data_IF_543053849540
#
_entry.id   IF_543053849540
#
_cell.length_a   1.000
_cell.length_b   1.000
_cell.length_c   1.000
_cell.angle_alpha   90.00
_cell.angle_beta   90.00
_cell.angle_gamma   90.00
#
_symmetry.space_group_name_H-M   'P 1'
#
loop_
_entity.id
_entity.type
_entity.pdbx_description
1 polymer ?
#
# COMPACT_ATOMS: atom_id res chain seq x y z
N UNK A 1 -41.99 32.23 44.83
CA UNK A 1 -41.60 33.87 44.52
C UNK A 1 -40.56 34.09 43.22
N UNK A 2 -41.24 34.22 42.01
CA UNK A 2 -41.34 35.51 41.19
C UNK A 2 -39.53 36.52 40.90
N UNK A 3 -39.36 36.23 40.28
CA UNK A 3 -39.46 37.32 38.61
C UNK A 3 -38.87 36.82 37.34
N UNK A 4 -38.74 35.93 36.30
CA UNK A 4 -39.16 36.76 35.13
C UNK A 4 -38.22 38.11 34.75
N UNK A 5 -37.56 37.66 33.71
CA UNK A 5 -37.30 38.56 32.57
C UNK A 5 -36.55 38.20 31.56
N UNK A 6 -37.50 38.53 30.25
CA UNK A 6 -36.73 37.93 28.94
C UNK A 6 -35.81 39.08 28.43
N UNK A 7 -34.72 38.62 27.69
CA UNK A 7 -34.01 39.74 26.52
C UNK A 7 -34.12 39.11 24.88
N UNK A 8 -35.31 39.77 24.34
CA UNK A 8 -35.44 38.85 22.79
C UNK A 8 -34.19 39.41 22.23
N UNK A 9 -33.29 39.23 21.17
CA UNK A 9 -32.64 39.46 20.21
C UNK A 9 -32.82 38.85 18.99
N UNK A 10 -33.03 39.61 18.31
CA UNK A 10 -33.34 39.46 16.30
C UNK A 10 -32.47 39.31 15.34
N UNK A 11 -32.78 38.01 14.49
CA UNK A 11 -31.86 38.15 12.98
C UNK A 11 -30.67 37.27 13.60
N UNK A 12 -30.41 36.13 12.16
CA UNK A 12 -29.85 36.05 11.40
C UNK A 12 -29.92 34.79 11.39
N UNK A 13 -30.67 34.34 9.79
CA UNK A 13 -30.58 33.50 9.30
C UNK A 13 -29.22 33.45 8.85
N UNK A 14 -28.97 31.74 9.19
CA UNK A 14 -27.83 31.19 8.44
C UNK A 14 -28.12 29.92 8.16
N UNK A 15 -28.20 29.25 6.94
CA UNK A 15 -28.52 28.25 6.19
C UNK A 15 -27.49 27.15 6.00
N UNK A 16 -27.14 26.86 7.10
CA UNK A 16 -26.47 25.69 6.75
C UNK A 16 -26.30 24.51 5.85
N UNK A 17 -25.93 24.38 5.14
CA UNK A 17 -25.93 23.70 3.82
C UNK A 17 -24.91 22.72 4.21
N UNK A 18 -25.30 21.61 3.98
CA UNK A 18 -23.71 20.71 4.38
C UNK A 18 -23.08 20.52 2.75
N UNK A 19 -21.59 21.02 3.40
CA UNK A 19 -20.66 21.59 1.76
C UNK A 19 -20.73 20.02 1.88
N UNK A 20 -21.16 19.13 0.68
CA UNK A 20 -19.99 18.16 0.46
C UNK A 20 -18.97 18.96 -0.87
N UNK A 21 -17.90 18.66 -0.49
CA UNK A 21 -16.95 18.62 -1.28
C UNK A 21 -16.81 17.91 -2.18
N UNK A 22 -17.03 17.79 -3.44
CA UNK A 22 -17.00 16.97 -4.39
C UNK A 22 -16.21 16.88 -5.39
N UNK A 23 -15.20 16.17 -5.25
CA UNK A 23 -14.11 16.20 -6.26
C UNK A 23 -13.67 17.51 -7.23
N UNK A 24 -12.83 18.34 -6.96
CA UNK A 24 -11.55 19.29 -7.26
C UNK A 24 -10.68 18.65 -8.04
N UNK A 25 -11.07 18.07 -9.21
CA UNK A 25 -9.59 18.30 -10.30
C UNK A 25 -10.02 19.80 -11.03
N UNK A 26 -8.66 20.61 -10.33
CA UNK A 26 -8.46 22.20 -10.62
C UNK A 26 -7.36 22.51 -10.45
N UNK A 27 -6.52 22.51 -11.84
CA UNK A 27 -4.93 23.01 -11.55
C UNK A 27 -4.90 24.22 -11.40
N UNK A 28 -3.68 24.11 -10.71
CA UNK A 28 -2.20 25.79 -10.79
C UNK A 28 -0.78 24.79 -10.83
N UNK A 29 -0.52 25.51 -12.45
CA UNK A 29 0.65 25.11 -12.56
C UNK A 29 1.87 24.96 -11.40
N UNK A 30 1.99 24.03 -10.93
CA UNK A 30 3.31 23.16 -10.59
C UNK A 30 3.38 21.56 -11.17
N UNK A 31 4.42 21.09 -11.49
CA UNK A 31 4.48 19.31 -11.91
C UNK A 31 3.15 18.55 -11.44
N UNK A 32 2.39 18.19 -11.73
CA UNK A 32 1.76 17.00 -11.04
C UNK A 32 2.50 16.01 -10.40
N UNK A 33 3.30 16.29 -9.02
CA UNK A 33 3.64 15.14 -8.42
C UNK A 33 2.24 14.76 -7.66
N UNK A 34 1.25 14.37 -7.67
CA UNK A 34 0.54 12.95 -7.05
C UNK A 34 1.29 12.87 -6.01
N UNK A 35 1.27 13.86 -5.02
CA UNK A 35 1.79 13.42 -3.46
C UNK A 35 1.79 12.08 -3.25
N UNK A 36 2.18 11.07 -3.63
CA UNK A 36 2.01 9.78 -2.71
C UNK A 36 2.57 9.44 -1.83
N UNK A 37 3.03 10.43 -1.03
CA UNK A 37 3.14 10.45 0.29
C UNK A 37 1.74 10.00 1.19
N UNK A 38 0.81 11.26 0.51
CA UNK A 38 -0.60 11.28 1.70
C UNK A 38 -1.24 10.21 1.26
N UNK A 39 -1.46 9.42 -0.08
CA UNK A 39 -2.10 8.62 -0.73
C UNK A 39 -1.82 6.61 0.41
N UNK A 40 0.01 7.19 0.25
CA UNK A 40 0.72 5.82 0.76
C UNK A 40 0.47 5.90 2.30
N UNK A 41 0.51 7.34 2.96
CA UNK A 41 0.65 7.26 4.61
C UNK A 41 -0.73 6.85 5.02
N UNK A 42 -1.68 6.94 4.36
CA UNK A 42 -3.75 6.53 4.40
C UNK A 42 -3.71 5.25 4.50
N UNK A 43 -3.62 5.01 3.24
CA UNK A 43 -3.67 4.00 2.46
C UNK A 43 -3.45 2.29 3.40
N UNK A 44 -1.56 2.78 3.49
CA UNK A 44 -0.42 1.42 4.12
C UNK A 44 -0.43 1.45 5.33
N UNK A 45 -0.83 2.94 6.54
CA UNK A 45 -1.17 2.66 7.90
C UNK A 45 -2.37 1.99 8.45
N UNK A 46 -3.79 1.94 7.80
CA UNK A 46 -4.57 1.42 8.62
C UNK A 46 -5.09 -0.06 7.86
N UNK A 47 -4.30 -0.39 6.42
CA UNK A 47 -4.60 -2.04 6.20
C UNK A 47 -3.33 -3.03 5.78
N UNK A 48 -2.42 -2.46 6.22
CA UNK A 48 -1.18 -3.53 6.10
C UNK A 48 -0.96 -4.64 8.12
N UNK A 49 -2.18 -4.11 8.47
CA UNK A 49 -2.09 -4.58 9.84
C UNK A 49 -2.74 -6.47 9.50
N UNK A 50 -2.66 -6.75 9.32
CA UNK A 50 -2.95 -8.33 8.98
C UNK A 50 -3.28 -9.17 7.68
N UNK A 51 -2.62 -8.75 6.58
CA UNK A 51 -3.06 -9.67 4.98
C UNK A 51 -2.14 -9.72 4.11
N UNK A 52 -0.96 -9.69 4.20
CA UNK A 52 -0.13 -10.46 3.60
C UNK A 52 0.36 -11.79 4.62
N UNK A 53 0.69 -12.69 3.94
CA UNK A 53 0.85 -14.25 4.68
C UNK A 53 1.58 -13.97 6.11
N UNK A 54 1.20 -14.51 7.25
CA UNK A 54 2.00 -13.90 8.54
C UNK A 54 3.35 -15.08 8.35
N UNK A 55 3.21 -15.91 7.89
CA UNK A 55 4.89 -16.56 7.67
C UNK A 55 5.46 -15.86 6.70
N UNK A 56 5.63 -15.68 5.58
CA UNK A 56 6.37 -14.52 4.76
C UNK A 56 7.12 -13.77 5.86
N UNK A 57 5.90 -12.63 6.39
CA UNK A 57 5.90 -11.76 7.05
C UNK A 57 6.77 -12.17 8.22
N UNK A 58 6.66 -13.10 8.98
CA UNK A 58 7.61 -13.56 10.13
C UNK A 58 8.92 -13.71 9.84
N UNK A 59 9.25 -14.06 8.27
CA UNK A 59 10.51 -14.95 7.88
C UNK A 59 10.97 -13.31 7.46
N UNK A 60 10.72 -12.44 6.83
CA UNK A 60 11.23 -11.12 6.56
C UNK A 60 11.49 -10.81 7.91
N UNK A 61 10.86 -10.35 8.77
CA UNK A 61 10.71 -10.21 10.14
C UNK A 61 12.14 -10.29 10.75
N UNK A 62 11.81 -12.07 11.02
CA UNK A 62 13.40 -12.49 11.83
C UNK A 62 14.94 -12.59 10.75
N UNK A 63 14.62 -12.39 9.38
CA UNK A 63 15.87 -12.62 8.55
C UNK A 63 16.69 -11.01 8.64
N UNK A 64 15.18 -10.06 8.61
CA UNK A 64 15.98 -8.54 8.03
C UNK A 64 15.96 -8.01 9.25
N UNK A 65 15.47 -8.43 10.52
CA UNK A 65 15.57 -7.57 11.84
C UNK A 65 14.51 -6.23 11.28
N UNK A 66 13.31 -6.46 10.51
CA UNK A 66 12.35 -5.37 10.25
C UNK A 66 10.52 -5.57 11.14
N UNK A 67 10.36 -4.58 10.95
CA UNK A 67 8.92 -4.73 12.17
C UNK A 67 8.04 -5.55 10.75
N UNK A 68 7.01 -6.25 11.13
CA UNK A 68 6.05 -6.68 10.48
C UNK A 68 5.34 -5.82 9.73
N UNK A 69 5.03 -4.47 9.98
CA UNK A 69 4.38 -3.88 8.96
C UNK A 69 5.23 -3.10 7.70
N UNK A 70 6.69 -3.26 8.29
CA UNK A 70 7.71 -2.83 7.00
C UNK A 70 8.03 -3.87 6.25
N UNK A 71 7.72 -5.54 6.74
CA UNK A 71 7.95 -6.50 6.00
C UNK A 71 6.69 -7.02 5.32
N UNK A 72 5.09 -6.44 5.42
CA UNK A 72 3.99 -6.99 4.80
C UNK A 72 3.89 -5.63 4.03
N UNK A 73 4.87 -4.26 4.28
CA UNK A 73 5.19 -3.48 3.28
C UNK A 73 5.70 -2.99 1.90
N UNK A 74 6.64 -3.67 2.71
CA UNK A 74 8.07 -4.26 1.62
C UNK A 74 7.47 -5.05 0.76
N UNK A 75 7.31 -6.19 0.81
CA UNK A 75 6.62 -7.41 0.40
C UNK A 75 5.26 -6.73 -0.73
N UNK A 76 4.67 -6.50 -0.53
CA UNK A 76 3.34 -5.49 -0.68
C UNK A 76 3.83 -4.94 -1.87
N UNK A 77 5.01 -4.33 -1.80
CA UNK A 77 5.26 -3.07 -2.76
C UNK A 77 6.37 -4.20 -3.79
N UNK A 78 6.77 -4.74 -3.36
CA UNK A 78 7.96 -6.00 -4.39
C UNK A 78 6.80 -6.80 -4.93
N UNK A 79 5.52 -7.70 -4.30
CA UNK A 79 4.51 -7.66 -5.49
C UNK A 79 3.71 -7.48 -5.82
N UNK A 80 3.60 -5.84 -5.82
CA UNK A 80 2.70 -5.07 -6.76
C UNK A 80 3.30 -4.96 -8.13
N UNK A 81 4.53 -4.39 -7.84
CA UNK A 81 5.74 -4.48 -8.95
C UNK A 81 5.97 -5.65 -9.45
N UNK A 82 5.44 -6.81 -9.26
CA UNK A 82 5.48 -8.11 -9.76
C UNK A 82 4.14 -8.21 -10.84
N UNK A 83 2.97 -8.36 -9.85
CA UNK A 83 1.94 -8.27 -10.06
C UNK A 83 1.51 -7.19 -11.44
N UNK A 84 2.43 -6.37 -11.76
CA UNK A 84 1.91 -5.01 -12.78
C UNK A 84 3.16 -5.94 -14.01
N UNK A 85 4.19 -6.37 -13.74
CA UNK A 85 5.03 -6.61 -14.69
C UNK A 85 5.03 -7.99 -15.28
N UNK A 86 4.24 -9.13 -14.14
CA UNK A 86 3.62 -10.29 -14.69
C UNK A 86 3.09 -10.43 -15.28
N UNK A 87 2.91 -11.59 -16.37
CA UNK A 87 1.52 -11.97 -17.39
C UNK A 87 0.29 -12.58 -16.75
N UNK A 88 -1.04 -12.42 -17.22
CA UNK A 88 -2.71 -12.36 -15.97
C UNK A 88 -2.02 -13.93 -15.10
N UNK A 89 -1.71 -15.19 -15.84
CA UNK A 89 -1.76 -16.33 -16.12
C UNK A 89 -0.39 -16.58 -14.77
N UNK A 90 0.33 -15.92 -14.51
CA UNK A 90 1.36 -15.61 -12.88
C UNK A 90 0.97 -14.80 -11.98
N UNK A 91 0.40 -13.98 -12.29
CA UNK A 91 -0.21 -13.28 -11.33
C UNK A 91 -1.72 -13.89 -10.50
N UNK A 92 -2.43 -14.45 -11.70
CA UNK A 92 -3.41 -15.46 -11.30
C UNK A 92 -2.35 -16.94 -10.15
N UNK A 93 -1.35 -17.51 -10.51
CA UNK A 93 -0.84 -18.13 -9.16
C UNK A 93 -0.24 -17.46 -8.66
N UNK A 94 0.52 -16.24 -8.54
CA UNK A 94 1.01 -15.29 -7.70
C UNK A 94 -0.05 -14.79 -6.51
N UNK A 95 -0.99 -14.78 -7.14
CA UNK A 95 -2.23 -14.68 -5.97
C UNK A 95 -3.02 -15.53 -5.46
N UNK A 96 -2.88 -16.87 -5.92
CA UNK A 96 -2.59 -18.05 -5.61
C UNK A 96 -1.85 -18.75 -4.55
N UNK A 97 -0.48 -18.55 -4.39
CA UNK A 97 0.33 -19.05 -3.25
C UNK A 97 0.51 -17.77 -2.12
N UNK A 98 0.01 -16.71 -2.22
CA UNK A 98 -0.32 -16.00 -1.54
C UNK A 98 -1.59 -15.43 -1.13
N UNK A 99 -2.39 -16.16 0.23
CA UNK A 99 -3.95 -15.76 0.76
C UNK A 99 -3.37 -14.38 1.01
N UNK A 100 -4.60 -13.91 0.56
CA UNK A 100 -5.08 -11.88 1.08
C UNK A 100 -4.20 -11.51 -0.30
N UNK A 101 -3.57 -11.82 -1.06
CA UNK A 101 -2.66 -10.80 -1.71
C UNK A 101 -3.93 -9.89 -2.66
N UNK A 102 -4.63 -10.31 -3.27
CA UNK A 102 -5.53 -9.76 -4.23
C UNK A 102 -6.74 -8.80 -3.51
N UNK A 103 -6.74 -8.96 -2.54
CA UNK A 103 -7.11 -8.25 -1.51
C UNK A 103 -6.42 -7.11 -1.14
N UNK A 104 -4.92 -7.38 -0.57
CA UNK A 104 -4.09 -6.04 -0.49
C UNK A 104 -3.93 -5.34 -1.57
N UNK A 105 -3.71 -5.89 -2.92
CA UNK A 105 -3.46 -5.55 -3.99
C UNK A 105 -4.23 -4.04 -4.36
N UNK A 106 -5.53 -4.57 -4.35
CA UNK A 106 -6.71 -4.23 -4.41
C UNK A 106 -7.84 -3.13 -3.75
N UNK A 107 -7.30 -3.49 -2.26
CA UNK A 107 -7.44 -2.44 -1.30
C UNK A 107 -6.86 -1.18 -1.18
N UNK A 108 -5.16 -1.06 -1.56
CA UNK A 108 -4.64 -0.32 -1.52
C UNK A 108 -4.36 0.54 -2.83
N UNK A 109 -5.50 0.96 -3.37
CA UNK A 109 -5.50 1.46 -4.75
C UNK A 109 -4.20 2.71 -4.40
N UNK A 110 -3.89 2.75 -5.92
CA UNK A 110 -2.69 3.26 -6.42
C UNK A 110 -1.60 2.53 -6.06
N UNK A 111 -1.04 1.37 -5.33
CA UNK A 111 -0.37 0.55 -4.89
C UNK A 111 0.20 0.26 -6.44
N UNK A 112 0.06 -0.24 -6.89
CA UNK A 112 -0.25 -1.53 -8.56
C UNK A 112 0.19 0.25 -9.17
N UNK A 113 -0.27 1.40 -9.30
CA UNK A 113 0.89 2.13 -9.98
C UNK A 113 2.08 3.18 -8.94
N UNK A 114 2.03 3.05 -8.02
CA UNK A 114 3.33 3.11 -7.31
C UNK A 114 4.50 2.16 -7.61
N UNK A 115 3.87 0.98 -7.64
CA UNK A 115 5.23 -0.27 -7.57
C UNK A 115 5.13 -0.33 -9.20
N UNK A 116 5.44 0.80 -10.29
CA UNK A 116 5.74 0.42 -11.22
C UNK A 116 6.91 0.30 -11.71
N UNK A 117 7.88 -0.01 -11.18
CA UNK A 117 9.33 -0.16 -11.19
C UNK A 117 10.16 -0.17 -9.98
N UNK A 118 11.31 -0.71 -10.39
CA UNK A 118 12.30 -1.26 -9.30
C UNK A 118 12.59 0.04 -8.09
N UNK A 119 12.89 1.14 -8.64
CA UNK A 119 13.02 2.49 -8.25
C UNK A 119 11.97 3.10 -7.19
N UNK A 120 10.72 2.58 -7.90
CA UNK A 120 9.55 3.09 -7.10
C UNK A 120 9.18 2.41 -5.72
N UNK A 121 9.85 1.27 -5.94
CA UNK A 121 9.72 0.12 -4.83
C UNK A 121 10.56 0.48 -3.51
N UNK A 122 11.98 0.58 -4.06
CA UNK A 122 12.91 1.80 -3.20
C UNK A 122 12.59 2.79 -2.44
N UNK A 123 11.38 3.87 -3.67
CA UNK A 123 11.16 5.06 -2.82
C UNK A 123 10.09 4.31 -1.62
N UNK A 124 9.13 3.76 -1.47
CA UNK A 124 8.00 2.72 -0.88
C UNK A 124 9.09 2.36 0.67
N UNK A 125 10.26 1.54 0.32
CA UNK A 125 10.70 1.34 1.73
C UNK A 125 11.25 2.75 2.20
N UNK A 126 12.40 3.53 1.65
CA UNK A 126 12.76 4.61 2.25
C UNK A 126 11.51 5.17 2.68
N UNK A 127 10.01 5.65 2.29
CA UNK A 127 9.02 5.90 3.13
C UNK A 127 8.49 5.18 4.42
N UNK A 128 8.77 4.09 4.38
CA UNK A 128 8.52 3.04 5.39
C UNK A 128 10.03 3.10 6.62
N UNK A 129 10.89 3.66 6.14
CA UNK A 129 12.47 3.65 7.36
C UNK A 129 12.61 2.90 7.00
N UNK A 130 12.78 1.79 5.71
CA UNK A 130 13.53 0.73 5.50
C UNK A 130 14.54 1.43 4.80
N UNK A 131 15.56 0.71 4.81
CA UNK A 131 16.64 0.77 4.04
C UNK A 131 16.43 0.57 2.31
N UNK A 132 16.74 1.26 1.48
CA UNK A 132 15.97 0.74 -0.02
C UNK A 132 17.15 -0.74 -0.48
N UNK A 133 18.09 -0.70 -0.09
CA UNK A 133 18.96 -1.57 -0.44
C UNK A 133 18.61 -2.99 0.11
N UNK A 134 17.47 -3.36 1.05
CA UNK A 134 16.58 -4.29 1.17
C UNK A 134 15.69 -4.77 0.68
N UNK A 135 15.33 -4.16 -0.45
CA UNK A 135 14.41 -4.78 -1.69
C UNK A 135 15.37 -5.98 -2.21
N UNK A 136 16.78 -5.75 -2.14
CA UNK A 136 17.27 -7.11 -2.93
C UNK A 136 17.58 -7.99 -2.03
N UNK A 137 17.33 -8.06 -0.66
CA UNK A 137 17.45 -8.99 0.40
C UNK A 137 15.49 -10.01 0.87
N UNK A 138 14.75 -9.10 0.34
CA UNK A 138 13.57 -9.42 0.38
C UNK A 138 13.17 -10.39 -0.83
N UNK A 139 13.38 -10.27 -1.96
CA UNK A 139 13.57 -10.73 -3.26
C UNK A 139 13.47 -12.25 -3.29
N UNK A 140 14.76 -12.72 -2.46
CA UNK A 140 15.14 -14.07 -2.46
C UNK A 140 14.15 -14.67 -1.35
N UNK A 141 13.63 -14.21 -0.24
CA UNK A 141 13.31 -14.55 0.98
C UNK A 141 11.36 -14.74 0.32
N UNK A 142 10.95 -14.06 -0.06
CA UNK A 142 10.09 -14.34 -1.18
C UNK A 142 9.90 -15.01 -2.19
N UNK A 143 10.66 -15.32 -2.86
CA UNK A 143 10.83 -16.26 -3.58
C UNK A 143 10.97 -17.84 -2.74
N UNK A 144 11.87 -17.79 -1.88
CA UNK A 144 12.11 -19.04 -1.19
C UNK A 144 10.59 -19.35 -0.78
N UNK A 145 9.77 -18.14 -0.11
CA UNK A 145 8.34 -18.45 0.20
C UNK A 145 7.44 -19.01 -0.69
N UNK A 146 7.48 -18.36 -1.94
CA UNK A 146 6.58 -19.09 -2.87
C UNK A 146 6.92 -20.01 -3.54
N UNK A 147 8.43 -20.50 -3.39
CA UNK A 147 8.80 -22.24 -3.90
C UNK A 147 7.87 -23.53 -2.86
N UNK A 148 7.82 -22.79 -1.60
CA UNK A 148 7.57 -23.32 -0.34
C UNK A 148 5.92 -23.55 -0.54
N UNK A 149 5.26 -22.83 -1.54
CA UNK A 149 3.80 -22.23 -1.69
C UNK A 149 3.27 -23.33 -3.03
N UNK A 150 4.68 -23.90 -3.66
CA UNK A 150 4.29 -24.79 -4.97
C UNK A 150 4.61 -23.57 -6.06
N UNK A 151 4.66 -22.67 -5.52
CA UNK A 151 4.94 -21.89 -7.43
C UNK A 151 5.80 -22.28 -8.55
N UNK A 152 5.56 -22.59 -9.59
CA UNK A 152 6.12 -22.68 -10.80
C UNK A 152 7.44 -21.97 -10.60
N UNK A 153 8.08 -23.04 -11.13
CA UNK A 153 9.37 -22.47 -11.54
C UNK A 153 9.38 -21.25 -12.43
N UNK A 154 8.77 -21.49 -13.72
CA UNK A 154 8.44 -20.40 -14.39
C UNK A 154 8.01 -18.71 -13.75
N UNK A 155 7.41 -18.68 -12.95
CA UNK A 155 6.88 -17.74 -11.90
C UNK A 155 7.95 -17.10 -11.27
N UNK A 156 8.75 -18.25 -9.99
CA UNK A 156 9.83 -17.79 -9.38
C UNK A 156 10.93 -17.29 -9.98
N UNK A 157 11.14 -17.52 -11.55
CA UNK A 157 11.99 -17.32 -12.84
C UNK A 157 11.58 -16.16 -13.17
N UNK A 158 10.46 -15.58 -13.74
CA UNK A 158 10.11 -14.42 -13.99
C UNK A 158 10.32 -13.13 -12.66
N UNK A 159 9.86 -13.62 -11.55
CA UNK A 159 9.50 -12.70 -10.47
C UNK A 159 11.41 -12.21 -9.97
N UNK A 160 12.20 -13.45 -9.99
CA UNK A 160 13.53 -12.78 -10.12
C UNK A 160 13.88 -12.50 -10.98
N UNK A 161 13.32 -11.83 -12.52
CA UNK A 161 14.02 -11.03 -13.15
C UNK A 161 13.52 -9.66 -12.84
N UNK A 162 11.88 -9.22 -12.81
CA UNK A 162 11.73 -8.09 -12.31
C UNK A 162 12.61 -7.53 -11.06
N UNK A 163 13.03 -8.49 -9.91
CA UNK A 163 13.62 -7.87 -8.89
C UNK A 163 15.03 -7.48 -8.75
N UNK A 164 15.98 -8.06 -9.89
CA UNK A 164 16.87 -7.84 -10.17
C UNK A 164 17.40 -6.11 -10.90
#
# INVERSE_FOLDING_TARGET
MKIKTTIITLSALLLVSPSYAFFGFGSSEEKPSVDLNSLANDAFSSQVDTQADSDLVKMLSSQLDVSPTQATGGAGALLALASNSLGASQTTELTSAIPGLSSLTGSIPGLSGLASNFGAVSDIFSKLGLDPSMVTQFAPIILKYLGTQNASSGLLDSLGKIWQ
#
